data_IF_187333060740
#
_entry.id   IF_187333060740
#
_cell.length_a   1.000
_cell.length_b   1.000
_cell.length_c   1.000
_cell.angle_alpha   90.00
_cell.angle_beta   90.00
_cell.angle_gamma   90.00
#
_symmetry.space_group_name_H-M   'P 1'
#
loop_
_entity.id
_entity.type
_entity.pdbx_description
1 polymer ?
#
# COMPACT_ATOMS: atom_id res chain seq x y z
N UNK A 1 47.33 2.75 -2.20
CA UNK A 1 47.10 2.80 -0.58
C UNK A 1 45.81 2.27 -0.43
N UNK A 2 45.58 1.70 0.20
CA UNK A 2 44.40 0.14 0.24
C UNK A 2 42.99 1.49 0.15
N UNK A 3 42.19 1.42 -0.69
CA UNK A 3 40.86 1.60 -0.83
C UNK A 3 39.85 0.16 -0.16
N UNK A 4 39.12 0.39 0.21
CA UNK A 4 38.01 -0.04 0.95
C UNK A 4 37.50 -1.15 0.01
N UNK A 5 38.30 -2.44 0.23
CA UNK A 5 38.34 -3.25 -0.48
C UNK A 5 37.06 -4.21 -0.05
N UNK A 6 36.48 -5.15 -1.18
CA UNK A 6 35.34 -6.01 -0.64
C UNK A 6 35.62 -6.59 0.65
N UNK A 7 36.45 -7.54 0.91
CA UNK A 7 36.49 -8.43 2.44
C UNK A 7 36.04 -7.04 3.83
N UNK A 8 37.22 -5.98 3.46
CA UNK A 8 36.93 -5.01 4.61
C UNK A 8 35.50 -4.56 4.90
N UNK A 9 34.68 -4.76 4.28
CA UNK A 9 33.14 -4.34 4.27
C UNK A 9 32.66 -5.38 4.71
N UNK A 10 32.98 -6.41 4.06
CA UNK A 10 32.24 -8.11 4.97
C UNK A 10 32.43 -7.51 6.27
N UNK A 11 33.77 -7.50 6.60
CA UNK A 11 34.62 -8.11 8.25
C UNK A 11 33.51 -6.95 8.75
N UNK A 12 33.31 -5.86 7.89
CA UNK A 12 32.71 -5.11 8.92
C UNK A 12 31.33 -4.51 9.40
N UNK A 13 30.23 -5.46 8.24
CA UNK A 13 29.58 -5.87 8.27
C UNK A 13 29.20 -6.49 9.22
N UNK A 14 30.16 -7.97 8.97
CA UNK A 14 30.04 -8.93 10.39
C UNK A 14 29.71 -8.34 11.46
N UNK A 15 30.50 -7.53 11.83
CA UNK A 15 31.03 -6.79 13.24
C UNK A 15 30.13 -5.98 13.80
N UNK A 16 28.99 -5.16 12.66
CA UNK A 16 28.30 -4.79 13.05
C UNK A 16 26.76 -5.66 13.57
N UNK A 17 26.78 -6.73 12.73
CA UNK A 17 25.54 -7.74 12.71
C UNK A 17 25.96 -8.48 14.05
N UNK A 18 26.80 -8.57 14.95
CA UNK A 18 27.17 -9.35 15.75
C UNK A 18 26.47 -8.70 17.23
N UNK A 19 27.63 -7.09 16.81
CA UNK A 19 26.89 -6.35 17.86
C UNK A 19 25.53 -5.70 18.05
N UNK A 20 24.88 -5.51 17.11
CA UNK A 20 23.18 -5.00 17.08
C UNK A 20 22.90 -6.56 17.06
N UNK A 21 22.90 -7.84 16.45
CA UNK A 21 22.40 -8.86 16.39
C UNK A 21 21.37 -8.79 15.04
N UNK A 22 21.48 -9.97 14.62
CA UNK A 22 20.05 -10.18 13.39
C UNK A 22 18.83 -9.60 13.87
N UNK A 23 17.95 -9.49 15.14
CA UNK A 23 16.68 -9.15 15.20
C UNK A 23 16.60 -7.76 14.87
N UNK A 24 17.72 -7.09 15.52
CA UNK A 24 17.13 -5.34 15.46
C UNK A 24 17.43 -5.07 13.66
N UNK A 25 18.52 -5.47 13.38
CA UNK A 25 18.98 -5.06 11.73
C UNK A 25 17.70 -5.71 11.06
N UNK A 26 17.12 -6.72 10.99
CA UNK A 26 15.89 -7.61 10.60
C UNK A 26 14.67 -6.14 10.63
N UNK A 27 14.48 -5.84 11.63
CA UNK A 27 13.71 -4.47 11.67
C UNK A 27 13.72 -3.72 11.41
N UNK A 28 14.52 -2.73 11.40
CA UNK A 28 15.16 -1.72 11.04
C UNK A 28 15.04 -1.35 9.49
N UNK A 29 15.75 -2.65 9.41
CA UNK A 29 15.84 -3.03 7.84
C UNK A 29 14.44 -3.52 6.80
N UNK A 30 13.19 -3.80 7.39
CA UNK A 30 12.03 -3.74 6.96
C UNK A 30 11.42 -2.63 7.38
N UNK A 31 11.80 -1.58 8.13
CA UNK A 31 10.67 -0.25 7.81
C UNK A 31 11.83 1.14 6.65
N UNK A 32 13.35 0.55 6.53
CA UNK A 32 13.88 1.10 5.95
C UNK A 32 13.79 0.82 4.78
N UNK A 33 13.24 -0.58 4.13
CA UNK A 33 13.05 -1.29 3.38
C UNK A 33 11.69 -0.59 2.19
N UNK A 34 10.48 -0.54 3.32
CA UNK A 34 9.61 0.06 2.90
C UNK A 34 9.61 1.41 2.56
N UNK A 35 10.24 2.50 3.18
CA UNK A 35 10.65 3.78 3.10
C UNK A 35 11.00 4.03 1.38
N UNK A 36 12.12 3.12 1.41
CA UNK A 36 12.93 2.90 0.03
C UNK A 36 12.00 2.49 -1.11
N UNK A 37 11.30 1.25 -1.10
CA UNK A 37 10.22 0.99 -2.12
C UNK A 37 9.40 1.73 -2.59
N UNK A 38 8.78 2.43 -1.17
CA UNK A 38 7.39 3.70 -1.18
C UNK A 38 8.47 4.76 -2.57
N UNK A 39 9.55 4.96 -2.22
CA UNK A 39 10.49 6.22 -2.68
C UNK A 39 10.63 5.42 -3.76
N UNK A 40 11.15 4.88 -4.47
CA UNK A 40 11.03 4.18 -5.28
C UNK A 40 10.07 3.91 -6.63
N UNK A 41 8.91 3.63 -5.82
CA UNK A 41 7.84 3.49 -6.78
C UNK A 41 7.48 4.77 -7.16
N UNK A 42 7.33 5.81 -6.36
CA UNK A 42 6.67 7.55 -6.63
C UNK A 42 7.86 7.94 -8.00
N UNK A 43 9.15 7.32 -7.55
CA UNK A 43 9.99 7.93 -8.85
C UNK A 43 10.17 7.25 -10.34
N UNK A 44 9.55 6.41 -9.79
CA UNK A 44 9.01 5.14 -10.96
C UNK A 44 7.64 6.22 -11.91
N UNK A 45 6.51 6.27 -10.79
CA UNK A 45 5.15 6.83 -11.44
C UNK A 45 5.64 8.07 -12.13
N UNK A 46 6.64 8.92 -11.78
CA UNK A 46 6.63 9.80 -12.49
C UNK A 46 7.01 9.50 -13.90
N UNK A 47 8.05 8.57 -14.22
CA UNK A 47 8.63 8.02 -15.82
C UNK A 47 7.79 7.00 -16.43
N UNK A 48 7.08 6.62 -15.55
CA UNK A 48 6.45 5.32 -16.26
C UNK A 48 4.80 5.21 -15.90
N UNK A 49 4.37 5.65 -16.52
CA UNK A 49 2.68 5.45 -16.02
C UNK A 49 2.36 4.23 -16.86
N UNK A 50 2.02 3.04 -16.75
CA UNK A 50 1.81 2.05 -17.12
C UNK A 50 0.24 2.11 -16.51
N UNK A 51 -0.81 2.11 -16.84
CA UNK A 51 -2.18 1.86 -16.17
C UNK A 51 -1.99 0.31 -16.12
N UNK A 52 -2.11 0.06 -15.02
CA UNK A 52 -1.91 -1.31 -13.79
C UNK A 52 -3.41 -0.96 -13.17
N UNK A 53 -5.08 -1.60 -13.57
CA UNK A 53 -5.47 -1.09 -12.22
C UNK A 53 -5.46 -1.62 -11.31
N UNK A 54 -5.85 -0.59 -10.29
CA UNK A 54 -5.55 -1.26 -8.97
C UNK A 54 -5.80 -2.74 -8.46
N UNK A 55 -5.31 -3.60 -7.70
CA UNK A 55 -5.67 -4.45 -7.64
C UNK A 55 -7.01 -4.62 -6.67
N UNK A 56 -8.07 -5.07 -7.11
CA UNK A 56 -9.21 -4.91 -6.38
C UNK A 56 -9.28 -5.17 -5.06
N UNK A 57 -9.55 -3.82 -4.17
CA UNK A 57 -9.55 -3.72 -3.13
C UNK A 57 -10.96 -3.45 -3.27
N UNK A 58 -12.30 -4.64 -3.66
CA UNK A 58 -13.50 -4.23 -3.30
C UNK A 58 -13.78 -5.45 -2.40
N UNK A 59 -13.22 -5.22 -1.51
CA UNK A 59 -13.61 -5.72 0.02
C UNK A 59 -14.01 -4.84 0.96
N UNK A 60 -15.95 -4.49 1.01
CA UNK A 60 -15.95 -3.97 1.75
C UNK A 60 -16.52 -1.99 1.86
N UNK A 61 -17.61 -2.14 0.58
CA UNK A 61 -18.15 -1.22 0.65
C UNK A 61 -19.81 -1.64 0.40
N UNK A 62 -20.69 -2.48 1.38
CA UNK A 62 -22.18 -3.00 0.86
C UNK A 62 -22.79 -2.45 -0.28
N UNK A 63 -23.51 -3.03 -1.60
CA UNK A 63 -24.24 -2.61 -2.62
C UNK A 63 -25.30 -1.60 -1.72
N UNK A 64 -25.49 -0.48 -2.93
CA UNK A 64 -25.90 0.61 -2.60
C UNK A 64 -27.46 -0.10 -2.52
N UNK A 65 -28.50 0.50 -1.59
CA UNK A 65 -29.64 0.21 -1.97
C UNK A 65 -30.37 0.48 -2.87
N UNK A 66 -31.19 -0.70 -3.70
CA UNK A 66 -31.26 -0.64 -4.62
C UNK A 66 -32.15 0.66 -5.17
N UNK A 67 -32.34 1.37 -6.49
CA UNK A 67 -33.16 2.50 -6.39
C UNK A 67 -34.74 1.33 -6.74
N UNK A 68 -35.26 2.42 -5.67
CA UNK A 68 -36.45 1.46 -5.19
C UNK A 68 -36.87 2.07 -6.38
N UNK A 69 -37.72 0.97 -7.55
CA UNK A 69 -38.85 1.54 -8.66
C UNK A 69 -39.82 2.54 -7.58
N UNK A 70 -40.07 3.43 -7.89
CA UNK A 70 -40.99 4.54 -7.69
C UNK A 70 -41.71 4.45 -8.85
N UNK A 71 -42.68 3.62 -9.38
CA UNK A 71 -44.40 3.86 -9.41
C UNK A 71 -45.00 3.35 -8.96
N UNK A 72 -46.27 3.83 -8.55
CA UNK A 72 -47.55 4.03 -8.81
C UNK A 72 -48.32 3.87 -7.40
N UNK A 73 -48.83 4.56 -7.12
CA UNK A 73 -50.53 4.68 -7.54
C UNK A 73 -50.99 6.35 -7.01
N UNK A 74 -51.88 6.72 -7.82
CA UNK A 74 -52.46 7.99 -7.75
C UNK A 74 -53.84 7.17 -7.31
N UNK A 75 -54.23 6.85 -6.06
CA UNK A 75 -55.70 6.78 -5.60
C UNK A 75 -56.03 6.73 -4.01
N UNK A 76 -56.67 7.74 -4.09
CA UNK A 76 -57.78 7.55 -2.66
C UNK A 76 -57.31 8.91 -1.71
N UNK A 77 -57.89 10.13 -1.97
CA UNK A 77 -58.73 11.17 -0.71
C UNK A 77 -60.02 10.76 -1.78
N UNK A 78 -60.86 10.33 -0.53
CA UNK A 78 -61.97 10.16 -0.75
C UNK A 78 -63.26 11.50 -0.97
N UNK A 79 -63.97 11.84 -1.80
CA UNK A 79 -64.99 12.85 -1.33
C UNK A 79 -65.69 12.74 -0.54
N UNK A 80 -65.44 13.44 1.06
CA UNK A 80 -66.67 13.92 2.27
C UNK A 80 -66.52 15.45 2.66
N UNK A 81 -67.26 15.90 2.92
CA UNK A 81 -67.84 17.10 4.02
C UNK A 81 -67.85 18.62 2.75
#
# INVERSE_FOLDING_TARGET
>A
MGGLSLPHLIILALVVLILFGRGRISEMMGDFGKGIKSFKQGMNEETDRPVTPPPAQLSQVAPPPAPQPVPTDHQNNTPSA
#
